data_IF_776202642737
#
_entry.id   IF_776202642737
#
_cell.length_a   1.000
_cell.length_b   1.000
_cell.length_c   1.000
_cell.angle_alpha   90.00
_cell.angle_beta   90.00
_cell.angle_gamma   90.00
#
_symmetry.space_group_name_H-M   'P 1'
#
loop_
_entity.id
_entity.type
_entity.pdbx_description
1 polymer ?
#
# COMPACT_ATOMS: atom_id res chain seq x y z
N UNK A 1 -11.08 -23.00 -9.59
CA UNK A 1 -10.20 -22.11 -10.29
C UNK A 1 -10.93 -20.56 -9.67
N UNK A 2 -9.92 -19.60 -9.40
CA UNK A 2 -10.34 -18.31 -8.97
C UNK A 2 -9.25 -17.42 -10.02
N UNK A 3 -10.56 -16.21 -10.09
CA UNK A 3 -10.35 -15.42 -11.35
C UNK A 3 -9.81 -13.96 -10.80
N UNK A 4 -8.94 -13.58 -11.28
CA UNK A 4 -8.19 -12.53 -10.62
C UNK A 4 -8.28 -11.29 -11.30
N UNK A 5 -8.67 -9.88 -10.94
CA UNK A 5 -8.29 -8.98 -11.46
C UNK A 5 -7.45 -8.16 -11.08
N UNK A 6 -6.71 -7.56 -11.99
CA UNK A 6 -4.91 -6.21 -11.25
C UNK A 6 -5.13 -5.47 -11.50
N UNK A 7 -5.77 -4.44 -10.62
CA UNK A 7 -5.21 -2.58 -10.97
C UNK A 7 -3.99 -2.51 -10.83
N UNK A 8 -3.00 -2.25 -11.65
CA UNK A 8 -1.33 -1.49 -11.48
C UNK A 8 -0.76 -2.90 -11.48
N UNK A 9 -0.73 -3.76 -13.36
CA UNK A 9 -0.34 -5.15 -12.88
C UNK A 9 1.17 -5.00 -13.32
N UNK A 10 1.80 -4.07 -13.92
CA UNK A 10 2.89 -3.10 -14.35
C UNK A 10 4.03 -2.86 -13.19
N UNK A 11 3.30 -2.20 -12.28
CA UNK A 11 4.26 -2.34 -10.81
C UNK A 11 4.62 -3.77 -9.99
N UNK A 12 5.55 -3.10 -8.74
CA UNK A 12 5.85 -4.12 -7.86
C UNK A 12 5.23 -4.97 -8.18
N UNK A 13 4.51 -4.54 -7.01
CA UNK A 13 2.61 -5.73 -6.55
C UNK A 13 2.00 -6.44 -7.86
N UNK A 14 2.23 -5.79 -8.79
CA UNK A 14 1.20 -6.35 -9.75
C UNK A 14 2.12 -7.26 -10.26
N UNK A 15 3.52 -7.55 -10.93
CA UNK A 15 4.12 -8.21 -11.40
C UNK A 15 4.68 -9.29 -10.59
N UNK A 16 4.40 -9.06 -9.30
CA UNK A 16 4.59 -10.10 -8.25
C UNK A 16 3.36 -10.72 -7.97
N UNK A 17 2.25 -10.52 -8.32
CA UNK A 17 0.89 -11.46 -8.40
C UNK A 17 0.91 -11.71 -9.61
N UNK A 18 1.75 -11.93 -10.88
CA UNK A 18 1.17 -12.24 -11.88
C UNK A 18 2.30 -13.44 -11.86
N UNK A 19 3.21 -13.33 -10.86
CA UNK A 19 4.17 -14.61 -10.95
C UNK A 19 3.73 -15.83 -9.89
N UNK A 20 3.20 -14.99 -8.89
CA UNK A 20 2.16 -16.08 -8.43
C UNK A 20 0.82 -16.73 -8.86
N UNK A 21 0.09 -15.95 -9.64
CA UNK A 21 -0.73 -17.01 -11.00
C UNK A 21 0.11 -17.55 -11.79
N UNK A 22 1.27 -17.16 -12.32
CA UNK A 22 2.15 -18.35 -13.16
C UNK A 22 2.45 -19.46 -12.48
N UNK A 23 2.82 -19.61 -11.76
CA UNK A 23 2.78 -20.98 -10.31
C UNK A 23 1.58 -21.29 -9.94
N UNK A 24 1.09 -21.32 -10.44
CA UNK A 24 -0.38 -21.70 -9.87
C UNK A 24 -1.91 -21.82 -10.29
N UNK A 25 -1.73 -23.14 -10.91
CA UNK A 25 -2.75 -22.96 -12.24
C UNK A 25 -4.98 -23.17 -11.92
N UNK A 26 -4.53 -23.34 -10.74
CA UNK A 26 -5.54 -22.83 -9.95
C UNK A 26 -6.27 -21.09 -9.70
N UNK A 27 -5.03 -19.93 -10.36
CA UNK A 27 -5.38 -19.30 -10.48
C UNK A 27 -5.36 -18.57 -11.88
N UNK A 28 -6.91 -17.55 -12.21
CA UNK A 28 -6.83 -16.95 -13.63
C UNK A 28 -6.60 -15.55 -13.91
N UNK A 29 -5.44 -14.72 -14.63
CA UNK A 29 -5.71 -13.58 -14.47
C UNK A 29 -7.29 -13.62 -15.70
N UNK A 30 -8.13 -12.35 -15.19
CA UNK A 30 -8.96 -12.46 -16.03
C UNK A 30 -9.04 -10.76 -16.74
N UNK A 31 -8.28 -9.77 -15.99
CA UNK A 31 -8.15 -8.53 -16.25
C UNK A 31 -6.87 -7.84 -15.88
N UNK A 32 -5.79 -6.93 -16.57
CA UNK A 32 -4.48 -6.14 -16.17
C UNK A 32 -4.73 -4.66 -16.20
N UNK A 33 -4.43 -4.17 -15.66
CA UNK A 33 -4.25 -2.61 -15.93
C UNK A 33 -2.83 -1.85 -15.63
N UNK A 34 -2.61 -0.77 -16.06
CA UNK A 34 -1.25 0.28 -16.30
C UNK A 34 -1.55 1.88 -16.16
N UNK A 35 -0.71 2.24 -16.11
CA UNK A 35 -0.91 3.48 -16.00
C UNK A 35 -0.32 4.15 -17.91
N UNK A 36 1.12 3.52 -18.20
CA UNK A 36 1.59 4.10 -19.66
C UNK A 36 2.31 2.83 -19.75
N UNK A 37 2.43 2.01 -19.11
CA UNK A 37 3.81 0.81 -19.56
C UNK A 37 3.34 -0.07 -20.45
N UNK A 38 3.18 0.45 -21.93
CA UNK A 38 2.17 0.00 -22.75
C UNK A 38 3.17 -1.34 -22.93
N UNK A 39 4.79 -1.84 -23.31
CA UNK A 39 5.27 -2.78 -23.38
C UNK A 39 5.09 -3.95 -22.74
N UNK A 40 4.90 -3.39 -21.30
CA UNK A 40 4.88 -4.43 -20.01
C UNK A 40 3.39 -5.04 -20.50
N UNK A 41 2.77 -4.31 -20.40
CA UNK A 41 1.03 -4.31 -20.57
C UNK A 41 0.55 -5.22 -21.61
N UNK A 42 1.19 -5.54 -23.10
CA UNK A 42 0.74 -6.04 -24.30
C UNK A 42 1.69 -7.36 -23.80
N UNK A 43 2.93 -7.20 -23.32
CA UNK A 43 3.49 -8.95 -22.47
C UNK A 43 2.96 -9.55 -21.69
N UNK A 44 2.10 -8.99 -21.43
CA UNK A 44 1.16 -9.65 -20.15
C UNK A 44 0.07 -9.89 -20.43
N UNK A 45 -0.48 -8.99 -21.59
CA UNK A 45 -2.02 -9.63 -22.30
C UNK A 45 -1.76 -10.92 -23.10
N UNK A 46 -0.08 -11.19 -23.81
CA UNK A 46 0.26 -12.32 -24.69
C UNK A 46 0.28 -13.64 -23.75
N UNK A 47 0.98 -12.95 -22.84
CA UNK A 47 1.29 -14.19 -21.40
C UNK A 47 -0.12 -14.81 -21.12
N UNK A 48 -1.13 -13.72 -20.42
CA UNK A 48 -1.99 -14.33 -19.18
C UNK A 48 -3.55 -14.08 -20.08
N UNK A 49 -3.41 -14.02 -21.50
CA UNK A 49 -4.80 -13.88 -22.01
C UNK A 49 -5.80 -13.30 -21.34
N UNK A 50 -5.73 -12.47 -20.93
CA UNK A 50 -7.00 -11.41 -20.35
C UNK A 50 -8.15 -10.92 -21.08
N UNK A 51 -9.68 -11.09 -20.38
CA UNK A 51 -10.35 -10.49 -21.49
C UNK A 51 -10.62 -8.91 -21.24
N UNK A 52 -9.92 -8.43 -20.19
CA UNK A 52 -9.89 -7.16 -19.88
C UNK A 52 -8.85 -6.33 -20.07
N UNK A 53 -7.73 -5.28 -20.74
CA UNK A 53 -7.17 -4.27 -20.05
C UNK A 53 -7.48 -2.98 -19.96
N UNK A 54 -6.69 -2.55 -18.93
CA UNK A 54 -7.37 -1.14 -19.19
C UNK A 54 -5.77 -0.33 -19.01
N UNK A 55 -6.20 1.04 -19.29
CA UNK A 55 -4.80 1.92 -19.82
C UNK A 55 -5.27 3.32 -19.15
N UNK A 56 -4.45 3.60 -18.10
CA UNK A 56 -4.44 5.14 -17.47
C UNK A 56 -4.77 6.13 -18.52
N UNK A 57 -4.22 5.96 -19.09
CA UNK A 57 -3.55 7.32 -19.99
C UNK A 57 -4.05 6.88 -21.59
N UNK A 58 -4.96 7.75 -22.14
CA UNK A 58 -5.68 7.62 -23.49
C UNK A 58 -5.05 7.39 -24.41
N UNK A 59 -3.88 7.74 -24.51
CA UNK A 59 -2.68 7.57 -25.76
C UNK A 59 -2.24 6.35 -25.63
N UNK A 60 -1.74 6.26 -24.69
CA UNK A 60 -0.87 4.71 -24.10
C UNK A 60 -2.40 3.77 -24.81
N UNK A 61 -3.42 3.78 -24.28
CA UNK A 61 -4.79 3.17 -24.64
C UNK A 61 -4.90 2.70 -26.21
N UNK A 62 -4.46 3.90 -26.65
CA UNK A 62 -4.88 3.66 -28.51
C UNK A 62 -3.32 3.07 -28.92
N UNK A 63 -2.16 3.32 -28.90
CA UNK A 63 -1.24 2.69 -28.77
C UNK A 63 -1.27 0.99 -28.42
N UNK A 64 -1.57 0.54 -27.38
CA UNK A 64 -1.76 -0.49 -26.65
C UNK A 64 -2.75 -1.24 -27.62
N UNK A 65 -4.26 -0.74 -27.89
CA UNK A 65 -5.47 -1.51 -28.59
C UNK A 65 -4.39 -1.70 -30.17
N UNK A 66 -3.79 -1.32 -31.10
CA UNK A 66 -3.27 -1.64 -32.00
C UNK A 66 -2.16 -2.72 -31.57
N UNK A 67 -1.84 -2.48 -30.94
CA UNK A 67 -0.30 -3.57 -30.78
C UNK A 67 -1.21 -4.81 -30.55
N UNK A 68 -2.22 -5.36 -29.84
CA UNK A 68 -3.10 -6.44 -29.68
C UNK A 68 -4.23 -6.45 -30.39
N UNK A 69 -4.56 -6.25 -31.44
CA UNK A 69 -5.35 -6.42 -32.33
C UNK A 69 -5.49 -7.87 -32.81
N UNK A 70 -4.48 -8.41 -32.26
CA UNK A 70 -4.48 -9.96 -32.61
C UNK A 70 -4.97 -10.87 -31.71
N UNK A 71 -5.30 -10.03 -30.46
CA UNK A 71 -6.09 -11.19 -29.15
C UNK A 71 -7.15 -10.70 -29.51
N UNK A 72 -7.84 -11.61 -28.41
CA UNK A 72 -9.21 -10.98 -27.92
C UNK A 72 -9.78 -10.04 -26.91
N UNK A 73 -8.60 -9.65 -26.18
CA UNK A 73 -8.68 -8.87 -24.89
C UNK A 73 -9.02 -7.69 -25.55
N UNK A 74 -10.36 -7.30 -24.51
CA UNK A 74 -10.72 -5.98 -24.61
C UNK A 74 -10.08 -4.73 -23.69
N UNK A 75 -9.75 -4.07 -24.75
CA UNK A 75 -8.71 -2.60 -24.35
C UNK A 75 -9.81 -1.10 -23.76
N UNK A 76 -9.95 -0.99 -22.70
CA UNK A 76 -10.05 0.33 -22.21
C UNK A 76 -9.03 1.47 -21.69
N UNK A 77 -9.91 2.40 -21.25
CA UNK A 77 -9.06 3.29 -21.02
C UNK A 77 -9.82 4.61 -19.99
N UNK A 78 -8.39 5.18 -18.96
CA UNK A 78 -9.13 6.42 -18.07
C UNK A 78 -9.81 5.90 -16.58
N UNK A 79 -10.42 6.65 -16.17
CA UNK A 79 -11.09 6.16 -14.82
C UNK A 79 -12.31 5.07 -15.04
N UNK A 80 -13.08 5.51 -16.11
CA UNK A 80 -13.85 4.50 -16.61
C UNK A 80 -13.64 3.05 -16.93
N UNK A 81 -12.00 3.12 -17.63
CA UNK A 81 -12.01 1.72 -18.15
C UNK A 81 -11.05 1.19 -16.61
N UNK A 82 -10.94 1.85 -15.27
CA UNK A 82 -10.59 1.48 -14.00
C UNK A 82 -11.81 0.73 -13.63
N UNK A 83 -12.94 1.67 -13.54
CA UNK A 83 -14.07 1.13 -13.08
C UNK A 83 -14.88 0.11 -13.73
N UNK A 84 -14.94 0.04 -14.65
CA UNK A 84 -15.37 -1.39 -15.78
C UNK A 84 -14.43 -2.53 -15.41
N UNK A 85 -13.34 -2.24 -15.05
CA UNK A 85 -12.19 -3.91 -14.72
C UNK A 85 -12.52 -4.41 -13.04
N UNK A 86 -12.82 -2.95 -12.44
CA UNK A 86 -12.59 -3.13 -11.13
C UNK A 86 -14.41 -3.91 -11.09
N UNK A 87 -15.19 -3.68 -11.72
CA UNK A 87 -16.54 -4.29 -11.24
C UNK A 87 -16.55 -5.42 -12.34
N UNK A 88 -15.71 -6.04 -13.09
CA UNK A 88 -15.84 -6.93 -13.98
C UNK A 88 -16.21 -8.57 -13.06
N UNK A 89 -17.64 -8.53 -14.01
CA UNK A 89 -18.73 -10.19 -13.49
C UNK A 89 -17.88 -11.18 -13.60
N UNK A 90 -16.78 -11.42 -14.50
CA UNK A 90 -15.80 -13.00 -14.57
C UNK A 90 -14.82 -12.91 -13.49
N UNK A 91 -14.23 -11.65 -12.58
CA UNK A 91 -13.40 -11.84 -11.49
C UNK A 91 -14.08 -12.50 -10.27
N UNK A 92 -13.14 -12.87 -9.23
CA UNK A 92 -13.89 -13.47 -8.04
C UNK A 92 -13.25 -12.39 -6.97
N UNK A 93 -11.98 -12.03 -7.29
CA UNK A 93 -11.09 -11.21 -6.28
C UNK A 93 -10.18 -9.67 -7.27
N UNK A 94 -10.20 -8.54 -6.67
CA UNK A 94 -9.36 -7.62 -6.99
C UNK A 94 -8.60 -7.02 -6.52
N UNK A 95 -7.41 -6.90 -6.89
CA UNK A 95 -5.92 -6.54 -6.87
C UNK A 95 -5.61 -5.87 -6.96
N UNK A 96 -5.31 -4.59 -6.06
CA UNK A 96 -5.48 -3.03 -5.66
C UNK A 96 -4.25 -2.97 -5.80
N UNK A 97 -2.83 -2.58 -6.88
CA UNK A 97 -1.69 -2.35 -6.59
C UNK A 97 -1.45 -1.05 -7.55
N UNK A 98 -2.37 -0.18 -7.78
CA UNK A 98 -2.43 1.18 -7.82
C UNK A 98 -1.85 2.07 -7.15
N UNK A 99 -0.68 2.80 -7.08
CA UNK A 99 -0.21 3.64 -6.34
C UNK A 99 -1.17 5.34 -6.00
N UNK A 100 -1.37 5.71 -5.27
CA UNK A 100 -1.78 6.90 -4.53
C UNK A 100 -3.51 6.81 -4.73
N UNK A 101 -4.00 7.80 -4.13
CA UNK A 101 -5.65 8.16 -4.19
C UNK A 101 -6.49 7.62 -5.22
N UNK A 102 -6.04 7.45 -6.70
CA UNK A 102 -6.79 7.14 -7.93
C UNK A 102 -7.12 5.79 -7.71
N UNK A 103 -7.13 4.96 -6.70
CA UNK A 103 -7.16 3.51 -5.98
C UNK A 103 -8.51 3.55 -5.74
N UNK A 104 -9.16 4.81 -5.05
CA UNK A 104 -10.16 4.56 -4.12
C UNK A 104 -11.17 4.36 -4.75
N UNK A 105 -11.76 5.08 -5.86
CA UNK A 105 -12.94 4.82 -6.76
C UNK A 105 -13.36 3.25 -6.94
N UNK A 106 -12.48 2.77 -8.29
CA UNK A 106 -12.39 1.49 -8.29
C UNK A 106 -11.92 0.10 -7.50
N UNK A 107 -11.50 0.42 -6.28
CA UNK A 107 -11.70 0.04 -5.20
C UNK A 107 -13.14 0.04 -4.50
N UNK A 108 -13.81 0.89 -4.17
CA UNK A 108 -15.26 1.12 -4.11
C UNK A 108 -16.16 0.37 -5.06
N UNK A 109 -16.02 0.67 -6.15
CA UNK A 109 -16.87 -0.34 -7.42
C UNK A 109 -16.84 -1.88 -7.39
N UNK A 110 -15.09 -2.34 -7.06
CA UNK A 110 -14.92 -3.15 -6.78
C UNK A 110 -15.96 -4.13 -5.62
N UNK A 111 -16.50 -3.32 -4.68
CA UNK A 111 -16.79 -3.90 -3.21
C UNK A 111 -18.31 -4.04 -3.65
N UNK A 112 -18.61 -2.55 -4.31
CA UNK A 112 -20.29 -2.62 -4.97
C UNK A 112 -20.54 -3.63 -6.09
N UNK A 113 -19.24 -4.58 -6.49
CA UNK A 113 -19.27 -5.65 -7.07
C UNK A 113 -19.38 -6.91 -6.67
N UNK A 114 -19.22 -6.82 -5.61
CA UNK A 114 -19.23 -7.97 -4.46
C UNK A 114 -17.89 -8.65 -4.81
N UNK A 115 -16.70 -8.54 -5.32
CA UNK A 115 -15.31 -8.49 -5.30
C UNK A 115 -14.48 -8.74 -3.85
N UNK A 116 -14.16 -9.40 -3.50
CA UNK A 116 -13.08 -9.37 -2.16
C UNK A 116 -11.91 -8.41 -2.69
N UNK A 117 -11.25 -8.14 -2.17
CA UNK A 117 -10.55 -6.84 -2.02
C UNK A 117 -8.70 -7.07 -1.46
N UNK A 118 -8.39 -7.75 -2.27
CA UNK A 118 -6.27 -7.91 -2.44
C UNK A 118 -5.77 -6.40 -2.43
N UNK A 119 -5.74 -6.00 -0.89
CA UNK A 119 -5.36 -4.76 -0.62
C UNK A 119 -3.84 -4.15 -0.62
N UNK A 120 -2.84 -3.73 -1.61
CA UNK A 120 -2.07 -2.93 -1.75
C UNK A 120 -2.04 -2.00 -1.84
N UNK A 121 -2.69 -1.14 -1.92
CA UNK A 121 -3.42 0.10 -2.20
C UNK A 121 -3.45 1.27 -0.64
N UNK A 122 -2.50 1.40 0.27
CA UNK A 122 -2.61 1.61 1.77
C UNK A 122 -2.84 2.88 2.08
N UNK A 123 -3.01 4.01 0.78
CA UNK A 123 -3.64 5.45 0.75
C UNK A 123 -4.89 5.25 0.62
N UNK A 124 -5.82 3.79 -0.04
CA UNK A 124 -7.17 4.00 -0.08
C UNK A 124 -7.51 4.11 1.47
N UNK A 125 -6.83 3.14 2.43
CA UNK A 125 -7.38 3.49 3.46
C UNK A 125 -7.41 4.81 4.67
N UNK A 126 -6.12 4.82 4.36
CA UNK A 126 -5.62 6.05 4.98
C UNK A 126 -7.02 7.74 4.82
N UNK A 127 -7.31 7.74 3.59
CA UNK A 127 -7.73 8.44 3.45
C UNK A 127 -9.31 8.90 3.16
N UNK A 128 -9.94 7.08 2.83
CA UNK A 128 -10.70 6.90 2.65
C UNK A 128 -11.67 5.87 3.60
N UNK A 129 -10.61 4.91 4.22
CA UNK A 129 -11.38 3.76 5.05
C UNK A 129 -12.40 4.08 5.83
N UNK A 130 -12.99 4.98 6.62
CA UNK A 130 -14.38 5.40 7.19
C UNK A 130 -15.47 5.31 6.13
N UNK A 131 -15.14 5.25 4.75
CA UNK A 131 -16.15 5.11 3.56
C UNK A 131 -15.96 3.29 3.33
N UNK A 132 -14.37 3.28 2.98
CA UNK A 132 -14.34 1.48 2.55
C UNK A 132 -14.84 0.41 2.96
N UNK A 133 -14.28 0.77 4.70
CA UNK A 133 -14.74 -0.48 5.47
C UNK A 133 -15.89 -0.98 6.14
N UNK A 134 -17.02 0.21 5.92
CA UNK A 134 -18.44 0.07 6.24
C UNK A 134 -19.07 -0.32 5.04
N UNK A 135 -18.69 -0.01 3.84
CA UNK A 135 -18.90 -0.26 2.45
C UNK A 135 -18.86 -1.72 2.32
N UNK A 136 -17.57 -2.30 2.11
CA UNK A 136 -17.26 -3.42 2.39
C UNK A 136 -18.02 -4.18 3.39
N UNK A 137 -18.14 -3.86 4.66
CA UNK A 137 -19.28 -4.81 5.68
C UNK A 137 -20.84 -4.73 5.55
N UNK A 138 -21.10 -3.83 4.15
CA UNK A 138 -22.36 -3.44 3.85
C UNK A 138 -22.74 -5.14 2.66
N UNK A 139 -21.73 -4.76 1.47
CA UNK A 139 -21.81 -5.64 1.05
C UNK A 139 -21.23 -6.85 0.77
N UNK A 140 -20.88 -7.28 2.53
CA UNK A 140 -20.29 -9.00 2.86
C UNK A 140 -19.06 -9.39 1.91
N UNK A 141 -18.03 -8.48 1.31
CA UNK A 141 -16.61 -8.50 0.84
C UNK A 141 -15.84 -8.57 1.92
N UNK A 142 -14.55 -9.22 2.03
CA UNK A 142 -13.38 -9.05 2.93
C UNK A 142 -12.30 -8.43 2.09
N UNK A 143 -11.85 -7.41 2.73
CA UNK A 143 -10.37 -6.57 2.67
C UNK A 143 -9.31 -7.51 2.86
N UNK A 144 -8.42 -8.03 2.31
CA UNK A 144 -7.49 -8.99 2.35
C UNK A 144 -6.18 -8.14 2.32
N UNK A 145 -5.23 -7.77 3.11
CA UNK A 145 -4.01 -6.82 3.64
C UNK A 145 -3.00 -8.03 2.52
N UNK A 146 -2.29 -7.01 1.34
CA UNK A 146 -1.17 -7.40 0.99
C UNK A 146 0.04 -6.69 1.50
N UNK A 147 -0.07 -5.76 2.27
CA UNK A 147 1.20 -4.92 2.75
C UNK A 147 1.53 -5.83 3.81
N UNK A 148 3.15 -5.83 4.05
CA UNK A 148 3.38 -6.86 4.54
C UNK A 148 3.19 -6.96 6.40
N UNK A 149 3.61 -6.02 6.60
CA UNK A 149 3.06 -5.52 8.32
C UNK A 149 1.52 -5.97 8.31
N UNK A 150 0.49 -5.64 7.50
CA UNK A 150 -0.96 -5.71 7.44
C UNK A 150 -1.44 -7.31 7.68
N UNK A 151 -0.64 -8.22 6.65
CA UNK A 151 -0.81 -9.47 5.90
C UNK A 151 -0.18 -10.20 7.18
N UNK A 152 0.98 -9.78 7.80
CA UNK A 152 1.52 -10.30 9.27
C UNK A 152 0.30 -10.56 10.20
N UNK A 153 0.33 -9.72 10.81
CA UNK A 153 -0.94 -9.30 12.13
C UNK A 153 -2.10 -9.88 10.99
N UNK A 154 -2.42 -9.73 10.08
CA UNK A 154 -4.27 -10.39 9.28
C UNK A 154 -3.51 -12.38 9.72
N UNK A 155 -2.33 -12.65 9.64
CA UNK A 155 -2.14 -14.03 9.96
C UNK A 155 -2.03 -14.58 11.04
N UNK A 156 -1.53 -13.78 12.00
CA UNK A 156 -1.48 -13.63 13.28
C UNK A 156 -2.61 -13.71 14.59
N UNK A 157 -3.84 -13.44 13.94
CA UNK A 157 -5.20 -12.86 14.24
C UNK A 157 -6.12 -14.18 13.41
N UNK A 158 -5.64 -15.02 13.03
CA UNK A 158 -6.00 -16.07 12.17
C UNK A 158 -6.85 -16.89 13.02
N UNK A 159 -8.57 -17.16 13.36
CA UNK A 159 -8.80 -17.95 14.24
C UNK A 159 -8.85 -17.48 15.80
N UNK A 160 -8.46 -16.41 16.03
CA UNK A 160 -8.70 -15.53 17.13
C UNK A 160 -10.07 -14.68 17.36
N UNK A 161 -10.41 -14.29 18.72
CA UNK A 161 -11.38 -13.37 18.80
C UNK A 161 -10.69 -12.01 18.48
N UNK A 162 -11.56 -10.97 17.88
CA UNK A 162 -10.89 -9.23 18.05
C UNK A 162 -10.77 -8.90 19.42
N UNK A 163 -12.08 -9.08 20.16
CA UNK A 163 -11.97 -8.52 21.47
C UNK A 163 -10.60 -9.53 22.73
N UNK A 164 -9.80 -10.43 22.07
CA UNK A 164 -9.06 -10.67 22.87
C UNK A 164 -7.52 -10.19 22.51
N UNK A 165 -7.39 -9.24 21.58
CA UNK A 165 -6.25 -8.75 21.27
C UNK A 165 -6.49 -7.69 21.89
N UNK A 166 -4.99 -7.23 22.62
CA UNK A 166 -4.63 -6.16 23.53
C UNK A 166 -3.80 -4.73 22.78
N UNK A 167 -3.28 -5.29 21.51
CA UNK A 167 -2.26 -4.38 21.08
C UNK A 167 -1.84 -4.91 19.95
N UNK A 168 -1.44 -4.10 18.59
CA UNK A 168 -0.86 -4.39 17.60
C UNK A 168 0.26 -3.74 17.45
N UNK A 169 1.54 -4.64 17.32
CA UNK A 169 2.94 -4.34 16.90
C UNK A 169 3.38 -3.95 16.04
N UNK A 170 3.23 -3.13 14.94
CA UNK A 170 3.84 -2.61 13.63
C UNK A 170 5.10 -2.74 13.86
N UNK A 171 6.00 -3.80 12.96
CA UNK A 171 7.52 -3.57 12.33
C UNK A 171 8.03 -3.05 11.78
N UNK A 172 9.10 -2.31 12.33
CA UNK A 172 9.78 -0.97 10.64
C UNK A 172 11.29 -1.38 10.31
N UNK A 173 11.94 -1.35 9.44
CA UNK A 173 13.15 -1.33 9.39
C UNK A 173 14.39 -0.36 10.11
N UNK A 174 13.35 0.94 10.25
CA UNK A 174 14.09 1.78 10.52
C UNK A 174 14.48 2.67 9.11
N UNK A 175 14.52 2.14 8.26
CA UNK A 175 15.14 3.01 6.20
C UNK A 175 16.28 3.41 6.84
N UNK A 176 16.78 3.43 5.62
CA UNK A 176 18.37 3.67 5.34
C UNK A 176 18.96 4.18 6.27
N UNK A 177 18.41 5.84 7.09
CA UNK A 177 18.83 6.66 7.99
C UNK A 177 18.67 6.40 8.94
N UNK A 178 18.78 4.89 9.74
CA UNK A 178 18.43 4.58 11.14
C UNK A 178 19.80 5.04 11.81
N UNK A 179 19.98 5.54 12.94
CA UNK A 179 21.00 6.05 14.26
C UNK A 179 21.61 7.39 13.54
N UNK A 180 20.79 8.19 12.62
CA UNK A 180 21.41 9.42 12.50
C UNK A 180 20.59 10.43 12.89
N UNK A 181 21.42 11.45 12.64
CA UNK A 181 20.83 12.86 13.45
C UNK A 181 19.84 13.91 12.42
N UNK A 182 19.28 14.65 12.68
CA UNK A 182 19.31 15.42 11.93
C UNK A 182 19.88 17.27 11.13
N UNK A 183 21.10 16.42 11.57
CA UNK A 183 22.10 17.45 11.33
C UNK A 183 22.39 16.40 10.26
N UNK A 184 22.46 15.61 10.30
CA UNK A 184 23.70 14.63 9.50
C UNK A 184 22.61 14.37 8.33
N UNK A 185 21.28 14.37 8.32
CA UNK A 185 20.30 14.36 7.41
C UNK A 185 19.89 15.46 6.46
N UNK A 186 21.05 16.92 6.62
CA UNK A 186 20.58 17.57 5.72
C UNK A 186 21.14 17.83 4.50
N UNK A 187 22.26 17.08 4.14
CA UNK A 187 22.93 16.84 3.02
C UNK A 187 22.95 15.61 1.92
N UNK A 188 21.44 15.00 2.62
CA UNK A 188 21.51 13.16 2.13
C UNK A 188 20.82 13.60 1.06
N UNK A 189 21.26 12.73 -0.05
CA UNK A 189 20.93 12.59 -1.53
C UNK A 189 19.79 11.99 -1.80
N UNK A 190 19.24 11.94 -2.99
CA UNK A 190 18.21 10.92 -3.74
C UNK A 190 18.76 9.54 -3.96
N UNK A 191 20.03 9.22 -4.44
CA UNK A 191 20.88 8.61 -4.69
C UNK A 191 21.12 7.30 -2.64
N UNK A 192 21.32 8.77 -1.71
CA UNK A 192 21.44 7.82 -0.39
C UNK A 192 20.32 7.25 0.18
N UNK A 193 19.12 8.33 0.21
CA UNK A 193 17.91 7.70 -0.08
C UNK A 193 17.15 6.16 -0.49
N UNK A 194 17.56 6.27 -1.74
CA UNK A 194 16.96 5.15 -2.19
C UNK A 194 17.85 3.66 -2.21
N UNK A 195 18.83 4.19 -1.20
CA UNK A 195 19.32 2.44 -0.75
C UNK A 195 19.46 1.89 0.71
N UNK A 196 18.01 1.27 0.69
CA UNK A 196 17.12 0.45 1.62
C UNK A 196 17.94 -0.59 1.93
N UNK A 197 18.31 -1.09 3.11
CA UNK A 197 18.76 -2.04 3.49
C UNK A 197 18.71 -3.69 3.14
N UNK A 198 17.41 -3.96 3.56
CA UNK A 198 16.39 -5.09 2.98
C UNK A 198 15.87 -5.23 2.04
N UNK A 199 15.08 -4.22 1.84
CA UNK A 199 14.21 -4.49 0.72
C UNK A 199 14.33 -3.72 -0.83
N UNK A 200 14.23 -4.16 -1.91
CA UNK A 200 13.93 -3.75 -3.22
C UNK A 200 12.56 -3.13 -3.35
N UNK A 201 12.33 -1.69 -3.47
CA UNK A 201 10.78 -1.39 -3.44
C UNK A 201 11.25 -0.24 -4.33
N UNK A 202 9.63 0.16 -5.14
CA UNK A 202 9.30 1.46 -5.70
C UNK A 202 10.20 2.53 -5.14
N UNK A 203 10.52 3.61 -6.16
CA UNK A 203 11.01 4.62 -5.33
C UNK A 203 10.52 6.10 -4.74
N UNK A 204 9.28 5.79 -4.33
CA UNK A 204 8.14 6.56 -3.70
C UNK A 204 8.01 6.06 -2.18
N UNK A 205 7.99 4.72 -2.43
CA UNK A 205 7.99 3.62 -1.22
C UNK A 205 9.15 3.90 0.00
N UNK A 206 10.40 4.10 -0.65
CA UNK A 206 12.18 3.72 -0.16
C UNK A 206 12.06 5.40 0.56
N UNK A 207 11.78 6.17 0.05
CA UNK A 207 11.40 7.65 0.37
C UNK A 207 10.70 7.61 1.89
N UNK A 208 9.52 7.18 1.59
CA UNK A 208 8.71 6.78 3.08
C UNK A 208 8.71 6.62 4.02
N UNK A 209 9.86 5.13 3.54
CA UNK A 209 10.63 4.51 4.79
C UNK A 209 11.56 5.09 5.22
N UNK A 210 12.42 5.49 4.44
CA UNK A 210 13.72 6.61 5.08
C UNK A 210 12.90 8.12 5.52
N UNK A 211 12.04 8.37 5.51
CA UNK A 211 10.82 9.46 6.61
C UNK A 211 10.07 8.84 7.86
N UNK A 212 10.14 7.70 7.42
CA UNK A 212 8.89 6.90 8.25
C UNK A 212 7.77 7.39 7.97
N UNK A 213 7.38 8.28 7.17
CA UNK A 213 5.96 8.36 6.50
C UNK A 213 5.15 7.55 6.35
N UNK A 214 6.28 6.20 6.02
CA UNK A 214 5.73 4.50 5.40
C UNK A 214 4.55 3.96 6.89
N UNK A 215 5.73 4.01 7.64
CA UNK A 215 5.14 3.32 9.01
C UNK A 215 3.87 4.34 9.71
N UNK A 216 4.10 5.70 9.20
CA UNK A 216 2.95 6.33 9.75
C UNK A 216 1.68 5.78 9.02
N UNK A 217 1.50 5.56 7.42
CA UNK A 217 0.82 5.47 6.81
C UNK A 217 -0.28 3.86 7.33
N UNK A 218 1.46 3.40 7.05
CA UNK A 218 0.74 1.54 7.71
C UNK A 218 -0.41 1.64 9.24
N UNK A 219 0.03 2.46 10.11
CA UNK A 219 -0.42 2.99 11.58
C UNK A 219 -2.03 3.21 10.97
N UNK A 220 -2.00 4.45 10.34
CA UNK A 220 -3.39 4.71 10.14
C UNK A 220 -4.38 3.82 9.23
N UNK A 221 -3.84 2.41 8.14
CA UNK A 221 -4.24 1.58 7.55
C UNK A 221 -4.85 0.46 8.29
N UNK A 222 -3.80 0.13 9.61
CA UNK A 222 -4.00 -0.84 10.64
C UNK A 222 -4.85 -0.61 11.78
N UNK A 223 -5.44 1.05 11.65
CA UNK A 223 -6.78 1.40 12.42
C UNK A 223 -7.90 1.14 11.98
N UNK A 224 -7.60 1.27 10.36
CA UNK A 224 -9.29 0.95 9.93
C UNK A 224 -9.37 -0.71 9.39
N UNK A 225 -8.07 -1.53 9.06
CA UNK A 225 -8.22 -2.81 8.82
C UNK A 225 -8.56 -3.26 9.88
N UNK A 226 -7.84 -3.24 11.25
CA UNK A 226 -8.45 -4.44 12.31
C UNK A 226 -9.35 -3.48 13.27
N UNK A 227 -9.64 -2.48 13.05
CA UNK A 227 -10.98 -1.65 14.11
C UNK A 227 -9.99 -1.47 15.38
N UNK A 228 -8.68 -0.94 15.02
CA UNK A 228 -7.91 -0.58 16.25
C UNK A 228 -7.97 0.54 16.79
N UNK A 229 -7.94 1.05 18.00
CA UNK A 229 -7.79 2.45 18.56
C UNK A 229 -6.09 2.58 18.31
N UNK A 230 -5.74 4.13 17.78
CA UNK A 230 -4.14 4.31 18.12
C UNK A 230 -3.62 4.26 18.69
N UNK A 231 -3.87 3.93 20.71
CA UNK A 231 -3.18 4.02 21.46
C UNK A 231 -3.07 2.21 21.74
N UNK A 232 -3.66 1.55 21.24
CA UNK A 232 -3.18 -0.17 20.99
C UNK A 232 -2.44 -0.26 19.27
N UNK A 233 -1.95 0.48 18.83
CA UNK A 233 -1.04 0.31 17.47
C UNK A 233 0.31 0.80 18.44
N UNK A 234 1.30 0.08 18.35
CA UNK A 234 2.79 0.58 18.83
C UNK A 234 3.56 0.29 17.97
N UNK A 235 4.52 1.05 17.50
CA UNK A 235 5.43 1.10 16.46
C UNK A 235 6.79 0.23 17.08
N UNK A 236 7.68 -0.73 15.93
CA UNK A 236 8.86 -1.19 17.06
C UNK A 236 9.91 -0.90 15.83
N UNK A 237 10.65 -0.95 16.11
CA UNK A 237 12.38 -0.78 14.73
C UNK A 237 12.55 -2.45 15.09
N UNK A 238 12.60 -2.81 13.73
CA UNK A 238 13.21 -4.80 13.90
C UNK A 238 14.28 -4.18 12.37
N UNK A 239 15.32 -3.96 12.65
CA UNK A 239 16.13 -3.76 11.90
C UNK A 239 16.65 -5.10 10.61
N UNK A 240 16.71 -6.42 11.16
CA UNK A 240 17.27 -7.39 10.29
C UNK A 240 15.65 -7.61 9.70
N UNK A 241 14.18 -6.88 9.37
CA UNK A 241 13.02 -7.17 8.53
C UNK A 241 12.58 -8.69 8.26
N UNK A 242 12.84 -9.43 9.94
CA UNK A 242 12.96 -10.47 9.61
C UNK A 242 11.01 -10.64 10.08
N UNK A 243 10.64 -10.04 11.24
CA UNK A 243 9.59 -10.34 11.97
C UNK A 243 9.10 -9.37 11.37
N UNK A 244 8.07 -9.38 10.40
CA UNK A 244 7.18 -8.35 9.78
C UNK A 244 5.84 -7.69 10.77
N UNK A 245 5.35 -8.08 11.63
CA UNK A 245 4.63 -7.64 12.81
C UNK A 245 4.24 -8.83 13.44
N UNK A 246 3.65 -8.12 14.63
CA UNK A 246 3.22 -8.60 15.46
C UNK A 246 1.87 -8.49 16.33
N UNK A 247 1.43 -9.32 17.07
CA UNK A 247 0.32 -8.75 17.99
C UNK A 247 0.00 -9.71 19.44
N UNK A 248 -0.29 -9.01 20.47
CA UNK A 248 -0.27 -9.08 21.74
C UNK A 248 -1.45 -9.13 22.30
N UNK A 249 -2.06 -10.54 23.07
CA UNK A 249 -3.35 -10.90 23.59
C UNK A 249 -3.22 -10.16 24.90
N UNK A 250 -4.59 -10.47 25.28
CA UNK A 250 -5.11 -9.79 26.64
C UNK A 250 -3.97 -10.68 27.75
N UNK A 251 -4.00 -11.81 27.27
CA UNK A 251 -3.42 -12.72 28.53
C UNK A 251 -1.49 -12.78 28.17
N UNK A 252 -0.95 -11.96 27.79
CA UNK A 252 -0.19 -11.37 27.22
C UNK A 252 1.22 -12.43 26.45
N UNK A 253 0.27 -13.06 25.73
CA UNK A 253 0.96 -14.09 24.55
C UNK A 253 1.17 -12.86 23.33
N UNK A 254 2.37 -13.35 22.92
CA UNK A 254 2.61 -12.54 21.50
C UNK A 254 2.82 -13.16 20.71
N UNK A 255 2.04 -13.38 19.51
CA UNK A 255 2.18 -14.03 17.94
C UNK A 255 2.49 -13.05 17.08
N UNK A 256 3.60 -13.60 16.74
CA UNK A 256 4.34 -12.90 15.16
C UNK A 256 4.90 -13.86 13.76
N UNK A 257 4.34 -13.20 12.97
CA UNK A 257 4.44 -13.71 11.58
C UNK A 257 5.69 -13.01 11.08
N UNK A 258 6.83 -14.56 10.90
CA UNK A 258 8.34 -14.15 10.50
C UNK A 258 8.48 -15.26 8.85
N UNK A 259 9.74 -14.22 8.03
CA UNK A 259 9.75 -14.27 7.18
C UNK A 259 10.87 -13.80 6.23
N UNK A 260 11.55 -14.28 5.35
CA UNK A 260 12.59 -13.24 4.20
C UNK A 260 11.39 -12.36 3.50
N UNK A 261 12.05 -11.17 3.25
CA UNK A 261 11.63 -10.22 2.46
C UNK A 261 11.11 -10.48 1.31
N UNK A 262 9.85 -11.08 1.19
CA UNK A 262 9.00 -11.79 -0.24
C UNK A 262 7.84 -11.32 -0.39
N UNK A 263 7.36 -9.91 -1.05
CA UNK A 263 5.93 -9.51 -1.60
C UNK A 263 5.12 -10.72 -2.04
N UNK A 264 5.47 -11.82 -2.31
CA UNK A 264 4.81 -13.01 -3.08
C UNK A 264 3.93 -13.70 -1.71
N UNK A 265 4.68 -13.58 -0.66
CA UNK A 265 3.88 -14.16 0.57
C UNK A 265 2.33 -13.76 0.84
N UNK A 266 2.79 -12.56 1.24
CA UNK A 266 1.34 -11.52 1.33
C UNK A 266 0.53 -11.70 0.81
N UNK A 267 0.74 -11.54 -0.86
CA UNK A 267 0.14 -11.62 -1.94
C UNK A 267 -0.18 -13.14 -1.88
N UNK A 268 0.13 -14.24 -2.12
CA UNK A 268 -0.58 -15.67 -2.59
C UNK A 268 -1.54 -15.74 -1.20
N UNK A 269 -1.26 -15.36 0.05
CA UNK A 269 -1.99 -15.27 1.37
C UNK A 269 -3.11 -14.45 1.23
N UNK A 270 -3.32 -13.39 0.96
CA UNK A 270 -4.83 -13.17 0.39
C UNK A 270 -5.48 -13.79 -1.02
N UNK A 271 -4.92 -14.05 -2.00
CA UNK A 271 -5.62 -14.74 -2.76
C UNK A 271 -5.87 -15.65 -2.71
N UNK A 272 -5.32 -16.72 -1.85
CA UNK A 272 -6.30 -17.75 -0.93
C UNK A 272 -6.21 -18.07 0.32
N UNK A 273 -6.41 -17.30 1.06
CA UNK A 273 -6.82 -17.09 2.34
C UNK A 273 -8.32 -18.02 2.56
N UNK A 274 -9.08 -19.16 3.35
CA UNK A 274 -7.93 -19.24 4.83
C UNK A 274 -6.75 -20.17 4.08
N UNK A 275 -6.47 -20.27 3.46
CA UNK A 275 -5.29 -21.38 3.17
C UNK A 275 -4.33 -21.44 2.82
N UNK A 276 -3.13 -21.97 2.93
CA UNK A 276 -2.07 -21.50 2.34
C UNK A 276 -1.62 -22.70 1.26
N UNK A 277 -0.21 -22.16 0.42
CA UNK A 277 -0.15 -22.83 -0.69
C UNK A 277 1.46 -22.71 -0.49
N UNK A 278 2.06 -23.81 -1.20
CA UNK A 278 3.36 -23.79 -1.23
C UNK A 278 3.96 -22.37 -2.20
N UNK A 279 4.89 -22.14 -1.97
CA UNK A 279 5.25 -20.84 -2.54
C UNK A 279 7.85 -21.37 -2.43
N UNK A 280 7.73 -20.80 -3.71
CA UNK A 280 9.07 -21.13 -3.95
C UNK A 280 10.05 -20.07 -3.23
N UNK A 281 11.06 -20.30 -2.99
CA UNK A 281 11.52 -18.88 -2.69
C UNK A 281 12.76 -19.45 -1.14
N UNK A 282 13.18 -18.51 -0.47
CA UNK A 282 14.42 -18.58 0.25
C UNK A 282 13.44 -18.90 1.83
N UNK A 283 13.54 -20.07 2.42
CA UNK A 283 13.49 -19.79 3.56
C UNK A 283 14.47 -19.32 4.96
N UNK A 284 14.25 -18.85 6.26
CA UNK A 284 14.30 -18.37 7.33
C UNK A 284 14.81 -19.72 7.70
N UNK A 285 16.18 -19.66 7.75
CA UNK A 285 17.68 -20.57 8.26
C UNK A 285 17.48 -20.36 9.70
N UNK A 286 17.14 -20.62 10.96
CA UNK A 286 17.14 -20.58 12.66
C UNK A 286 18.74 -20.64 12.87
N UNK A 287 19.73 -21.47 11.98
CA UNK A 287 21.17 -21.63 12.25
C UNK A 287 21.86 -21.06 11.84
N UNK A 288 21.36 -20.17 10.83
CA UNK A 288 21.91 -18.53 9.79
C UNK A 288 21.69 -17.08 11.46
N UNK A 289 20.35 -17.01 11.45
CA UNK A 289 20.03 -16.07 12.58
C UNK A 289 20.60 -16.50 13.41
N UNK A 290 21.36 -15.20 13.83
CA UNK A 290 22.17 -15.47 15.14
C UNK A 290 21.33 -14.62 16.37
N UNK A 291 20.65 -13.10 15.78
CA UNK A 291 19.79 -12.46 16.81
C UNK A 291 18.76 -11.91 15.94
N UNK A 292 18.04 -11.31 16.81
CA UNK A 292 16.40 -10.34 16.78
C UNK A 292 16.89 -9.60 17.73
N UNK A 293 16.91 -8.48 17.03
CA UNK A 293 16.97 -6.98 18.17
C UNK A 293 15.76 -6.06 17.56
N UNK A 294 15.48 -5.38 18.73
CA UNK A 294 14.37 -3.88 18.54
C UNK A 294 14.94 -2.76 19.08
N UNK A 295 14.52 -1.73 18.37
CA UNK A 295 14.44 -0.62 18.72
C UNK A 295 13.11 0.63 18.97
N UNK A 296 13.43 1.29 19.65
CA UNK A 296 12.47 2.29 19.85
C UNK A 296 12.63 3.25 18.66
N UNK A 297 11.31 3.58 18.05
CA UNK A 297 11.41 4.71 16.80
C UNK A 297 11.72 5.76 16.89
N UNK A 298 13.01 6.78 16.54
CA UNK A 298 13.01 8.38 17.05
C UNK A 298 12.36 9.09 16.19
N UNK A 299 11.29 9.31 16.80
CA UNK A 299 10.30 10.15 16.69
C UNK A 299 10.68 11.56 16.49
N UNK A 300 11.71 11.72 16.67
CA UNK A 300 12.23 13.37 17.11
C UNK A 300 13.31 14.00 15.99
N UNK A 301 14.08 12.99 15.14
CA UNK A 301 14.90 12.65 13.95
C UNK A 301 13.91 12.59 12.75
N UNK A 302 13.18 11.42 12.74
CA UNK A 302 11.98 11.33 11.68
C UNK A 302 10.75 11.47 12.05
N UNK A 303 10.49 13.02 11.43
CA UNK A 303 8.81 13.72 11.80
C UNK A 303 8.25 12.91 11.36
N UNK A 304 8.35 11.89 10.29
CA UNK A 304 6.90 11.74 9.30
C UNK A 304 6.04 10.66 10.27
N UNK A 305 6.85 9.66 11.44
CA UNK A 305 6.14 8.84 12.20
C UNK A 305 4.78 9.57 12.96
N UNK A 306 5.87 10.44 13.71
CA UNK A 306 4.04 11.27 14.45
C UNK A 306 3.38 12.37 14.30
N UNK A 307 3.80 12.95 12.89
CA UNK A 307 3.13 13.56 11.98
C UNK A 307 1.83 13.18 11.76
N UNK A 308 1.52 11.63 10.82
CA UNK A 308 0.75 10.92 10.65
C UNK A 308 0.22 10.02 11.63
N UNK A 309 0.63 9.87 13.26
CA UNK A 309 -0.66 9.88 14.21
C UNK A 309 -0.94 10.66 14.59
N UNK A 310 -0.46 12.21 14.47
CA UNK A 310 -1.54 13.39 14.95
C UNK A 310 -2.32 13.48 14.02
N UNK A 311 -1.79 13.22 12.72
CA UNK A 311 -2.83 13.61 11.22
C UNK A 311 -4.78 12.19 11.75
N UNK A 312 -4.22 11.12 12.16
CA UNK A 312 -5.00 10.44 12.46
C UNK A 312 -5.90 10.43 13.70
N UNK A 313 -5.23 10.80 14.57
CA UNK A 313 -5.66 11.52 15.99
C UNK A 313 -7.02 12.67 15.54
N UNK A 314 -6.10 13.68 14.84
CA UNK A 314 -7.48 14.73 14.03
C UNK A 314 -8.47 13.89 13.31
N UNK A 315 -8.02 13.05 12.47
CA UNK A 315 -8.86 12.68 12.60
C UNK A 315 -10.01 13.20 10.49
N UNK A 316 -11.04 13.19 10.18
CA UNK A 316 -11.52 13.31 8.91
C UNK A 316 -11.09 13.76 7.52
N UNK A 317 -10.59 14.77 7.09
CA UNK A 317 -10.26 14.86 5.91
C UNK A 317 -8.32 14.74 6.39
N UNK A 318 -8.01 15.13 7.49
CA UNK A 318 -6.72 15.41 7.81
C UNK A 318 -5.19 14.25 7.54
N UNK A 319 -6.00 13.01 7.20
CA UNK A 319 -4.86 12.15 6.46
C UNK A 319 -5.14 12.36 5.25
N UNK A 320 -5.98 12.65 4.68
CA UNK A 320 -5.59 12.83 2.98
C UNK A 320 -5.11 14.46 2.91
N UNK A 321 -4.77 15.20 3.76
CA UNK A 321 -3.96 16.10 3.49
C UNK A 321 -2.40 15.89 3.62
N UNK A 322 -2.37 14.87 4.53
CA UNK A 322 -0.60 14.11 5.54
C UNK A 322 -0.22 13.39 3.79
N UNK A 323 -0.97 12.81 3.56
CA UNK A 323 -0.72 11.90 2.88
C UNK A 323 -0.45 12.11 1.02
N UNK A 324 -1.82 13.12 0.41
CA UNK A 324 -1.15 14.53 -0.88
C UNK A 324 -0.03 15.60 -0.30
N UNK A 325 0.50 15.77 0.82
CA UNK A 325 2.03 16.69 0.83
C UNK A 325 2.64 15.79 1.13
N UNK A 326 3.18 14.44 1.60
CA UNK A 326 3.74 13.33 1.69
C UNK A 326 3.97 13.06 -0.10
N UNK A 327 3.08 12.81 -1.00
CA UNK A 327 3.20 12.11 -1.89
C UNK A 327 3.66 13.36 -2.87
N UNK A 328 3.34 14.72 -3.01
CA UNK A 328 4.13 15.56 -3.70
C UNK A 328 5.40 16.10 -3.37
N UNK A 329 5.44 16.35 -1.81
CA UNK A 329 7.36 16.69 -1.70
C UNK A 329 7.68 15.52 -1.39
N UNK A 330 7.48 14.53 -1.48
CA UNK A 330 8.20 13.10 -2.38
C UNK A 330 8.66 13.07 -3.59
N UNK A 331 7.43 13.23 -4.62
CA UNK A 331 8.06 14.04 -5.75
C UNK A 331 9.05 14.73 -6.11
N UNK A 332 8.78 16.04 -5.44
CA UNK A 332 9.66 16.98 -5.57
C UNK A 332 11.22 16.69 -5.24
N UNK A 333 11.35 15.87 -3.97
CA UNK A 333 12.48 15.38 -3.59
C UNK A 333 13.43 14.37 -4.57
N UNK A 334 12.53 13.69 -5.33
CA UNK A 334 12.95 12.77 -6.08
C UNK A 334 13.34 13.29 -7.69
N UNK A 335 12.57 14.53 -8.05
CA UNK A 335 13.01 15.40 -8.91
C UNK A 335 14.30 16.49 -8.05
N UNK A 336 14.86 15.56 -7.36
CA UNK A 336 16.00 17.39 -6.93
C UNK A 336 15.04 18.39 -6.71
N UNK A 337 14.35 18.78 -6.44
CA UNK A 337 13.88 19.99 -6.49
C UNK A 337 13.48 21.24 -5.05
N UNK A 338 13.88 19.56 -3.80
CA UNK A 338 13.56 20.15 -2.74
C UNK A 338 14.86 19.45 -1.73
N UNK A 339 15.05 20.23 -0.89
CA UNK A 339 15.89 18.61 0.04
C UNK A 339 15.14 18.07 1.04
N UNK A 340 15.86 16.71 1.54
CA UNK A 340 15.18 15.69 2.28
C UNK A 340 14.20 15.83 3.56
N UNK A 341 14.49 17.24 4.36
CA UNK A 341 14.27 17.64 5.46
C UNK A 341 13.13 18.64 4.89
N UNK A 342 13.11 18.66 3.98
CA UNK A 342 11.85 19.70 3.39
C UNK A 342 10.53 18.99 3.33
N UNK A 343 10.34 18.05 2.87
CA UNK A 343 9.36 16.64 2.69
C UNK A 343 8.50 17.31 4.52
N UNK A 344 8.94 17.10 5.40
CA UNK A 344 8.72 17.43 6.84
C UNK A 344 8.01 18.53 6.89
N UNK A 345 8.92 19.53 6.32
CA UNK A 345 8.25 21.03 6.28
C UNK A 345 6.98 21.29 5.53
N UNK A 346 7.00 20.53 4.16
CA UNK A 346 5.67 20.43 3.41
C UNK A 346 4.58 20.33 4.20
N UNK A 347 4.80 18.85 4.49
CA UNK A 347 3.77 17.78 5.39
C UNK A 347 3.10 18.68 6.96
N UNK A 348 3.71 19.09 7.47
CA UNK A 348 4.08 19.83 8.62
C UNK A 348 2.78 21.82 8.05
N UNK A 349 3.53 22.16 7.29
CA UNK A 349 2.90 23.66 6.77
C UNK A 349 1.52 23.31 6.08
N UNK A 350 1.41 21.93 5.29
CA UNK A 350 0.17 21.85 4.59
C UNK A 350 -1.33 20.98 5.92
N UNK A 351 -0.91 20.11 7.10
CA UNK A 351 -2.04 19.97 7.78
C UNK A 351 -1.65 21.34 8.91
N UNK A 352 -1.06 22.30 9.02
CA UNK A 352 -1.44 23.45 9.70
C UNK A 352 -1.98 24.60 9.15
N UNK A 353 -2.19 24.88 7.85
CA UNK A 353 -2.99 25.39 7.08
C UNK A 353 -4.68 24.77 6.98
N UNK A 354 -4.56 23.49 7.11
CA UNK A 354 -5.95 22.96 6.39
C UNK A 354 -7.07 23.01 7.57
N UNK A 355 -8.28 23.55 7.05
CA UNK A 355 -9.61 23.40 8.08
C UNK A 355 -10.08 22.25 7.63
N UNK A 356 -10.16 21.33 8.88
CA UNK A 356 -10.59 20.15 8.78
C UNK A 356 -11.60 19.82 8.50
N UNK A 357 -12.70 18.84 7.69
CA UNK A 357 -14.04 18.58 7.33
C UNK A 357 -14.01 17.13 8.15
N UNK A 358 -14.74 17.18 8.62
CA UNK A 358 -15.12 16.00 10.19
C UNK A 358 -15.49 15.00 9.40
N UNK A 359 -15.85 14.41 8.65
CA UNK A 359 -16.55 13.56 7.61
C UNK A 359 -17.09 13.53 6.34
N UNK A 360 -15.68 13.40 5.74
CA UNK A 360 -15.76 13.84 4.18
C UNK A 360 -15.97 12.93 3.01
N UNK A 361 -16.81 13.11 1.94
CA UNK A 361 -17.19 12.14 1.38
C UNK A 361 -16.25 11.98 0.20
N UNK A 362 -16.48 11.01 -0.57
CA UNK A 362 -15.15 10.82 -1.86
C UNK A 362 -14.67 12.36 -2.43
N UNK A 363 -15.87 13.14 -2.97
CA UNK A 363 -15.57 14.31 -3.69
C UNK A 363 -14.99 15.37 -2.41
N UNK A 364 -15.63 15.36 -1.73
CA UNK A 364 -14.22 16.46 -0.63
C UNK A 364 -12.93 15.77 -0.47
N UNK A 365 -12.97 14.09 -0.36
CA UNK A 365 -11.57 13.46 -0.17
C UNK A 365 -10.56 14.08 -1.41
N UNK A 366 -11.46 14.24 -2.48
CA UNK A 366 -10.71 14.50 -4.02
C UNK A 366 -10.20 15.63 -4.19
N UNK A 367 -11.26 16.79 -3.89
CA UNK A 367 -11.21 18.15 -3.53
C UNK A 367 -9.80 18.50 -2.67
N UNK A 368 -9.81 18.20 -1.48
CA UNK A 368 -8.95 17.90 -0.91
C UNK A 368 -7.24 17.84 -1.02
N UNK A 369 -7.37 16.74 -1.68
CA UNK A 369 -6.67 16.49 -2.40
C UNK A 369 -5.50 17.29 -3.75
N UNK A 370 -6.48 17.80 -4.41
CA UNK A 370 -6.06 18.98 -5.35
C UNK A 370 -5.51 20.38 -4.44
N UNK A 371 -6.40 20.81 -3.66
CA UNK A 371 -6.13 21.55 -2.85
C UNK A 371 -4.85 21.66 -2.09
N UNK A 372 -4.76 20.53 -1.64
CA UNK A 372 -3.04 20.36 -1.20
C UNK A 372 -2.54 20.28 -2.18
N UNK A 373 -2.43 19.91 -3.23
CA UNK A 373 -1.02 19.70 -4.31
C UNK A 373 -1.19 21.60 -4.74
N UNK A 374 -2.16 22.05 -5.23
CA UNK A 374 -2.00 23.42 -5.78
C UNK A 374 -1.24 24.42 -4.96
N UNK A 375 -1.63 24.40 -3.88
CA UNK A 375 -0.46 24.85 -2.42
C UNK A 375 0.48 24.99 -2.52
N UNK A 376 0.53 23.18 -2.34
CA UNK A 376 2.59 23.07 -2.67
C UNK A 376 3.04 23.40 -3.71
N UNK A 377 2.22 23.06 -4.94
CA UNK A 377 3.04 24.13 -6.39
C UNK A 377 3.56 25.44 -6.30
N UNK A 378 2.07 26.15 -5.06
CA UNK A 378 2.55 27.87 -5.51
C UNK A 378 3.57 27.72 -4.65
N UNK A 379 4.33 27.34 -3.67
CA UNK A 379 5.12 27.20 -2.47
C UNK A 379 6.34 27.02 -3.00
N UNK A 380 6.66 25.83 -3.49
CA UNK A 380 7.88 24.97 -3.25
C UNK A 380 7.91 24.47 -5.40
#
# INVERSE_FOLDING_TARGET
>A
MKNIAILGSTGSIGTQTLDVARKNDDLRVVAVSAGKSVEKLEAQIREFHPLMAAVWDAEAAADLKVRVQDTSTKVVSGMEGLLELAAMPESDILVTAIVGMIGIRPTMEGIRAGKDIALANKETLVTAGHLIMPLAKEYGVSILPVDSEHSAIFQAIHGEEPKEIHKLLITASGGPFRGRTTEELKNVTVADTLKHPNWVMGRKITVDSATLVNKGLEVMEAKWLFDMDLDHIQVVVQPQSIIHSMVEFKDGAIMAQLGTPDMRLPIQYALYYPHRRYLDGERLDFTKLREITFEVPDMKTFRGLPMAIQASREGGSMPTVFNAANELAVKKFLEEKIGFLDIYEIIAQSMERHKKIAHPDLDEILSVEQDTYQWIESRW
#
